data_IF_743153307777
#
_entry.id   IF_743153307777
#
_cell.length_a   1.000
_cell.length_b   1.000
_cell.length_c   1.000
_cell.angle_alpha   90.00
_cell.angle_beta   90.00
_cell.angle_gamma   90.00
#
_symmetry.space_group_name_H-M   'P 1'
#
loop_
_entity.id
_entity.type
_entity.pdbx_description
1 polymer ?
#
# COMPACT_ATOMS: atom_id res chain seq x y z
N UNK A 1 -8.66 17.01 22.12
CA UNK A 1 -7.64 17.35 20.83
C UNK A 1 -6.83 15.95 20.41
N UNK A 2 -7.32 15.43 19.44
CA UNK A 2 -6.68 14.32 18.77
C UNK A 2 -5.08 14.61 19.07
N UNK A 3 -3.86 13.93 19.33
CA UNK A 3 -2.84 14.34 19.73
C UNK A 3 -2.06 14.23 18.22
N UNK A 4 -0.98 15.03 17.94
CA UNK A 4 -0.59 14.84 16.45
C UNK A 4 0.25 13.57 16.66
N UNK A 5 -0.15 12.84 15.07
CA UNK A 5 0.47 11.62 14.69
C UNK A 5 2.54 12.21 13.81
N UNK A 6 2.83 11.14 14.34
CA UNK A 6 4.28 11.63 13.38
C UNK A 6 4.94 10.13 12.75
N UNK A 7 5.29 10.33 11.65
CA UNK A 7 5.67 9.27 11.15
C UNK A 7 6.63 9.63 10.11
N UNK A 8 7.21 8.32 9.25
CA UNK A 8 8.51 8.74 8.75
C UNK A 8 8.63 8.04 7.19
N UNK A 9 8.85 8.12 5.98
CA UNK A 9 8.62 7.76 4.64
C UNK A 9 9.69 7.26 3.99
N UNK A 10 9.86 6.02 3.79
CA UNK A 10 10.53 5.66 3.56
C UNK A 10 10.50 5.08 1.44
N UNK A 11 11.62 5.62 1.03
CA UNK A 11 11.90 5.40 -0.88
C UNK A 11 12.62 4.42 -1.21
N UNK A 12 13.18 3.71 -0.53
CA UNK A 12 14.78 3.18 -0.63
C UNK A 12 15.32 3.28 -1.70
N UNK A 13 15.65 4.41 -1.88
CA UNK A 13 16.42 4.46 -3.15
C UNK A 13 17.80 4.77 -2.91
N UNK A 14 18.26 4.03 -3.67
CA UNK A 14 19.79 3.90 -3.41
C UNK A 14 20.47 4.26 -4.81
N UNK A 15 20.93 5.67 -5.48
CA UNK A 15 21.47 5.66 -6.67
C UNK A 15 22.96 5.24 -6.55
N UNK A 16 23.08 4.51 -8.54
CA UNK A 16 24.05 3.82 -8.64
C UNK A 16 25.73 3.98 -8.01
N UNK A 17 25.60 5.91 -7.97
CA UNK A 17 27.20 6.39 -7.85
C UNK A 17 27.16 6.78 -5.89
N UNK A 18 25.75 6.09 -4.77
CA UNK A 18 26.23 5.97 -3.85
C UNK A 18 27.17 5.78 -2.76
N UNK A 19 27.79 4.28 -3.51
CA UNK A 19 28.87 3.51 -3.24
C UNK A 19 27.88 2.77 -1.64
N UNK A 20 27.04 2.69 -1.61
CA UNK A 20 26.45 1.96 -0.56
C UNK A 20 25.67 0.64 -1.24
N UNK A 21 26.06 -0.39 -1.14
CA UNK A 21 25.52 -2.14 -1.13
C UNK A 21 24.11 -1.96 -0.56
N UNK A 22 23.37 -2.13 -1.45
CA UNK A 22 21.66 -2.21 -1.68
C UNK A 22 21.39 -3.49 -0.14
N UNK A 23 21.69 -4.58 0.11
CA UNK A 23 21.44 -5.60 1.25
C UNK A 23 21.66 -4.52 2.71
N UNK A 24 22.81 -3.84 2.51
CA UNK A 24 23.42 -3.04 3.75
C UNK A 24 22.05 -1.56 3.96
N UNK A 25 21.78 -0.76 2.67
CA UNK A 25 20.51 -0.13 2.63
C UNK A 25 19.35 -0.72 3.30
N UNK A 26 19.31 -1.78 3.08
CA UNK A 26 18.20 -2.48 3.43
C UNK A 26 17.93 -3.09 4.63
N UNK A 27 19.38 -3.38 5.43
CA UNK A 27 19.44 -3.37 7.14
C UNK A 27 19.93 -2.58 8.04
N UNK A 28 19.61 -1.48 7.41
CA UNK A 28 20.01 -0.22 7.73
C UNK A 28 18.67 0.15 8.17
N UNK A 29 17.31 0.49 7.10
CA UNK A 29 16.77 1.19 6.91
C UNK A 29 15.30 -0.19 8.16
N UNK A 30 15.45 -1.04 7.81
CA UNK A 30 14.98 -2.47 9.16
C UNK A 30 15.44 -2.15 10.64
N UNK A 31 16.64 -1.22 10.75
CA UNK A 31 17.13 -0.97 12.22
C UNK A 31 16.58 0.61 12.58
N UNK A 32 16.11 1.27 11.76
CA UNK A 32 16.03 2.44 11.92
C UNK A 32 14.51 2.49 12.26
N UNK A 33 13.53 0.86 11.42
CA UNK A 33 11.97 0.53 11.66
C UNK A 33 12.35 0.69 12.94
N UNK A 34 12.86 -0.40 13.39
CA UNK A 34 13.13 -0.70 15.28
C UNK A 34 13.17 0.36 16.23
N UNK A 35 14.29 1.39 16.04
CA UNK A 35 14.46 2.60 16.55
C UNK A 35 13.16 3.46 17.05
N UNK A 36 12.49 3.77 15.65
CA UNK A 36 10.95 4.35 15.61
C UNK A 36 10.44 3.87 16.26
N UNK A 37 10.18 2.37 16.14
CA UNK A 37 9.14 1.30 17.49
C UNK A 37 9.27 1.63 18.43
N UNK A 38 10.64 1.67 19.13
CA UNK A 38 11.38 2.15 20.38
C UNK A 38 10.85 3.49 21.15
N UNK A 39 11.22 4.55 20.10
CA UNK A 39 10.75 5.75 20.37
C UNK A 39 9.75 6.20 20.43
N UNK A 40 8.66 5.64 20.15
CA UNK A 40 7.64 5.76 20.08
C UNK A 40 6.94 6.42 19.07
N UNK A 41 7.34 6.25 17.57
CA UNK A 41 6.93 6.63 16.40
C UNK A 41 5.65 6.06 16.11
N UNK A 42 4.50 6.47 15.24
CA UNK A 42 3.22 6.60 15.40
C UNK A 42 3.08 5.43 13.97
N UNK A 43 3.89 5.96 12.66
CA UNK A 43 3.62 5.10 11.13
C UNK A 43 4.79 5.56 10.27
N UNK A 44 5.00 4.46 9.74
CA UNK A 44 6.31 4.36 8.89
C UNK A 44 5.38 4.13 7.40
N UNK A 45 5.65 4.75 6.60
CA UNK A 45 4.81 4.63 5.56
C UNK A 45 6.01 4.20 3.99
N UNK A 46 5.43 3.22 2.91
CA UNK A 46 6.80 3.29 1.96
C UNK A 46 5.78 3.61 0.70
N UNK A 47 6.90 4.25 0.25
CA UNK A 47 6.33 4.46 -1.30
C UNK A 47 6.92 3.89 -2.38
N UNK A 48 6.20 3.71 -3.49
CA UNK A 48 6.31 1.97 -4.44
C UNK A 48 6.44 2.63 -6.30
N UNK A 49 7.93 2.74 -6.79
CA UNK A 49 7.72 2.78 -8.22
C UNK A 49 8.56 1.63 -8.82
N UNK A 50 8.38 1.97 -9.96
CA UNK A 50 9.29 0.91 -10.78
C UNK A 50 10.21 1.19 -11.90
N UNK A 51 11.01 0.33 -12.61
CA UNK A 51 11.39 0.40 -13.87
C UNK A 51 12.78 1.26 -13.49
N UNK A 52 13.20 1.95 -12.56
CA UNK A 52 13.86 2.75 -11.52
C UNK A 52 15.27 2.53 -11.31
N UNK A 53 16.28 3.21 -11.94
CA UNK A 53 17.80 2.86 -12.03
C UNK A 53 18.41 3.47 -10.66
N UNK A 54 17.89 4.01 -9.75
CA UNK A 54 18.01 4.34 -8.58
C UNK A 54 17.76 3.14 -7.39
N UNK A 55 16.74 1.95 -7.83
CA UNK A 55 16.56 1.05 -6.75
C UNK A 55 15.37 1.24 -5.80
N UNK A 56 14.42 2.63 -6.12
CA UNK A 56 13.20 2.54 -5.45
C UNK A 56 12.17 1.79 -5.49
N UNK A 57 11.86 1.29 -4.05
CA UNK A 57 11.16 0.24 -3.73
C UNK A 57 9.96 -0.15 -4.61
N UNK A 58 10.35 -1.63 -5.44
CA UNK A 58 9.40 -1.96 -6.27
C UNK A 58 8.33 -2.89 -5.77
N UNK A 59 8.41 -3.48 -4.47
CA UNK A 59 7.70 -4.24 -3.48
C UNK A 59 7.75 -3.99 -2.47
N UNK A 60 6.50 -3.55 -1.70
CA UNK A 60 6.44 -3.19 -0.42
C UNK A 60 6.41 -4.15 0.78
N UNK A 61 5.51 -5.21 0.02
CA UNK A 61 5.12 -6.05 1.26
C UNK A 61 5.83 -7.04 1.93
N UNK A 62 7.18 -7.54 1.05
CA UNK A 62 7.83 -8.54 1.55
C UNK A 62 8.39 -7.54 2.85
N UNK A 63 8.93 -6.28 2.57
CA UNK A 63 9.37 -5.43 3.32
C UNK A 63 8.99 -5.02 4.51
N UNK A 64 7.50 -5.00 4.40
CA UNK A 64 6.24 -4.92 5.59
C UNK A 64 5.93 -6.09 6.63
N UNK A 65 5.99 -7.22 5.71
CA UNK A 65 6.59 -8.52 6.51
C UNK A 65 7.41 -8.40 7.33
N UNK A 66 9.15 -8.17 6.78
CA UNK A 66 10.05 -8.35 8.08
C UNK A 66 9.56 -7.25 9.09
N UNK A 67 9.09 -5.77 8.79
CA UNK A 67 9.20 -4.73 9.60
C UNK A 67 7.60 -5.39 10.69
N UNK A 68 6.69 -6.38 10.28
CA UNK A 68 5.70 -6.60 11.53
C UNK A 68 6.10 -7.34 12.24
N UNK A 69 7.42 -8.47 11.78
CA UNK A 69 8.14 -9.30 12.80
C UNK A 69 9.08 -8.73 13.49
N UNK A 70 9.71 -7.71 13.20
CA UNK A 70 10.62 -6.85 14.10
C UNK A 70 10.05 -5.38 14.85
N UNK A 71 8.79 -5.16 15.02
CA UNK A 71 8.36 -4.14 15.62
C UNK A 71 7.17 -4.74 16.19
N UNK A 72 6.46 -3.56 17.18
CA UNK A 72 5.37 -4.24 18.25
C UNK A 72 4.60 -3.16 18.66
N UNK A 73 4.71 -1.95 17.85
CA UNK A 73 4.15 -1.13 18.09
C UNK A 73 3.49 0.14 17.03
N UNK A 74 4.57 0.37 16.63
CA UNK A 74 4.62 1.64 15.13
C UNK A 74 3.42 0.61 14.25
N UNK A 75 2.62 1.85 13.21
CA UNK A 75 1.76 1.15 12.44
C UNK A 75 2.55 1.34 11.12
N UNK A 76 2.21 0.55 9.95
CA UNK A 76 3.05 0.52 8.99
C UNK A 76 2.15 0.67 7.50
N UNK A 77 2.19 1.43 6.38
CA UNK A 77 1.61 1.39 5.28
C UNK A 77 2.30 2.06 4.10
N UNK A 78 1.40 2.36 2.98
CA UNK A 78 2.17 2.77 1.64
C UNK A 78 1.73 4.20 1.07
N UNK A 79 2.58 4.91 0.78
CA UNK A 79 2.30 6.30 0.42
C UNK A 79 2.68 6.07 -0.85
N UNK A 80 2.69 5.75 -2.13
CA UNK A 80 1.16 5.10 -2.19
C UNK A 80 1.66 3.39 -2.73
N UNK A 81 0.59 2.25 -2.15
CA UNK A 81 0.71 1.51 -3.24
C UNK A 81 -0.01 1.50 -5.09
N UNK A 82 0.96 1.46 -6.22
CA UNK A 82 0.10 1.67 -7.37
C UNK A 82 -1.08 0.66 -7.55
N UNK A 83 -2.27 0.55 -7.41
CA UNK A 83 -3.72 -0.41 -7.02
C UNK A 83 -3.54 -0.77 -8.74
N UNK A 84 -3.63 -0.02 -9.68
CA UNK A 84 -3.43 -0.67 -10.75
C UNK A 84 -2.76 -1.90 -11.27
N UNK A 85 -1.75 -1.68 -11.00
CA UNK A 85 -0.49 -2.96 -10.86
C UNK A 85 -0.38 -4.70 -10.45
N UNK A 86 -1.46 -4.00 -9.26
CA UNK A 86 -1.65 -5.06 -8.51
C UNK A 86 -3.34 -5.93 -8.81
N UNK A 87 -3.43 -7.30 -8.59
CA UNK A 87 -4.73 -7.72 -8.64
C UNK A 87 -5.46 -7.63 -7.20
N UNK A 88 -6.97 -7.39 -7.31
CA UNK A 88 -7.10 -6.74 -5.95
C UNK A 88 -7.33 -7.87 -4.82
N UNK A 89 -7.83 -9.09 -5.67
CA UNK A 89 -7.69 -10.06 -4.60
C UNK A 89 -6.58 -10.79 -3.85
N UNK A 90 -5.24 -10.63 -4.74
CA UNK A 90 -4.17 -11.03 -4.06
C UNK A 90 -3.38 -10.03 -3.07
N UNK A 91 -3.60 -8.86 -3.73
CA UNK A 91 -3.33 -7.73 -2.11
C UNK A 91 -3.95 -7.91 -1.29
N UNK A 92 -5.38 -8.16 -1.38
CA UNK A 92 -6.57 -8.45 -0.28
C UNK A 92 -5.44 -9.58 0.57
N UNK A 93 -5.73 -10.55 0.05
CA UNK A 93 -4.64 -11.64 0.58
C UNK A 93 -3.15 -11.13 1.43
N UNK A 94 -2.49 -10.51 0.59
CA UNK A 94 -1.49 -10.10 1.87
C UNK A 94 -1.30 -9.35 2.62
N UNK A 95 -2.71 -8.09 2.55
CA UNK A 95 -3.05 -7.68 3.49
C UNK A 95 -3.51 -8.36 4.72
N UNK A 96 -4.75 -9.46 3.86
CA UNK A 96 -5.06 -10.16 4.97
C UNK A 96 -3.61 -10.87 6.28
N UNK A 97 -2.51 -11.49 5.23
CA UNK A 97 -1.74 -12.33 5.90
C UNK A 97 -0.64 -10.98 6.95
N UNK A 98 -0.40 -9.62 6.57
CA UNK A 98 0.24 -8.59 7.10
C UNK A 98 -0.64 -8.28 8.11
N UNK A 99 -1.96 -8.02 7.86
CA UNK A 99 -2.79 -7.58 9.15
C UNK A 99 -2.65 -8.44 10.43
N UNK A 100 -2.28 -10.10 10.06
CA UNK A 100 -2.11 -10.78 11.24
C UNK A 100 -0.80 -11.27 11.56
N UNK A 101 0.23 -10.76 10.95
CA UNK A 101 1.29 -10.57 11.16
C UNK A 101 1.93 -9.50 12.25
N UNK A 102 1.15 -8.65 12.12
CA UNK A 102 1.31 -7.41 12.66
C UNK A 102 0.47 -7.44 13.78
N UNK A 103 -0.54 -7.47 13.85
CA UNK A 103 -1.48 -8.04 14.89
C UNK A 103 -2.25 -6.28 14.67
N UNK A 104 -2.65 -6.07 13.42
CA UNK A 104 -3.61 -5.13 13.05
C UNK A 104 -2.69 -3.92 12.73
N UNK A 105 -1.89 -3.58 12.56
CA UNK A 105 -0.91 -2.89 12.34
C UNK A 105 -0.75 -1.92 10.91
N UNK A 106 -0.57 -2.87 10.02
CA UNK A 106 -0.83 -2.45 8.86
C UNK A 106 -2.09 -1.42 8.38
N UNK A 107 -2.02 -0.57 7.20
CA UNK A 107 -2.60 0.43 6.56
C UNK A 107 -2.35 0.11 4.89
N UNK A 108 -3.12 0.36 3.89
CA UNK A 108 -2.81 0.72 2.64
C UNK A 108 -3.17 2.38 2.26
N UNK A 109 -2.53 2.92 1.89
CA UNK A 109 -3.03 3.78 0.99
C UNK A 109 -2.62 3.77 -0.52
N UNK A 110 -3.40 3.92 -1.33
CA UNK A 110 -3.47 3.67 -2.78
C UNK A 110 -3.80 4.83 -3.73
N UNK A 111 -3.25 4.52 -4.83
CA UNK A 111 -3.00 5.30 -5.95
C UNK A 111 -3.12 5.11 -7.40
N UNK A 112 -3.24 5.66 -8.83
CA UNK A 112 -3.91 5.21 -9.53
C UNK A 112 -2.66 5.10 -10.52
N UNK A 113 -1.51 5.75 -9.92
CA UNK A 113 -0.23 5.85 -10.88
C UNK A 113 0.05 7.12 -12.11
N UNK A 114 1.14 7.51 -12.52
CA UNK A 114 1.21 8.44 -13.65
C UNK A 114 2.39 8.25 -14.50
N UNK A 115 3.41 7.30 -14.16
CA UNK A 115 4.03 7.14 -15.04
C UNK A 115 4.14 6.38 -16.23
N UNK A 116 4.13 6.76 -17.31
CA UNK A 116 3.90 5.84 -18.58
C UNK A 116 4.81 4.74 -18.77
N UNK A 117 6.32 5.16 -18.27
CA UNK A 117 6.93 3.75 -18.04
C UNK A 117 7.01 2.41 -17.63
N UNK A 118 6.40 2.86 -16.47
CA UNK A 118 5.64 1.33 -15.36
C UNK A 118 4.49 1.16 -15.79
N UNK A 119 3.51 1.46 -16.62
CA UNK A 119 1.85 1.21 -17.28
C UNK A 119 2.56 -0.01 -18.69
N UNK A 120 3.70 0.66 -19.43
CA UNK A 120 4.21 -0.04 -20.19
C UNK A 120 5.02 -1.47 -20.06
N UNK A 121 6.09 -1.09 -18.83
CA UNK A 121 6.62 -2.14 -18.12
C UNK A 121 5.71 -3.81 -17.43
N UNK A 122 4.71 -2.93 -17.09
CA UNK A 122 3.74 -4.11 -16.61
C UNK A 122 2.19 -4.78 -17.75
N UNK A 123 2.79 -3.81 -18.66
CA UNK A 123 1.54 -4.17 -19.97
C UNK A 123 0.21 -3.80 -20.02
N UNK A 124 0.47 -2.47 -19.00
CA UNK A 124 -1.12 -2.49 -18.65
C UNK A 124 -1.54 -0.87 -19.32
N UNK A 125 -2.21 -0.54 -20.38
CA UNK A 125 -2.60 0.66 -20.86
C UNK A 125 -3.21 1.78 -20.44
N UNK A 126 -2.25 3.06 -19.93
CA UNK A 126 -2.34 3.97 -19.20
C UNK A 126 -3.76 4.24 -19.02
N UNK A 127 -4.66 4.42 -20.46
CA UNK A 127 -6.16 4.83 -20.38
C UNK A 127 -6.75 4.34 -19.62
N UNK A 128 -6.54 2.90 -18.75
CA UNK A 128 -7.64 1.94 -17.88
C UNK A 128 -7.12 2.25 -16.40
N UNK A 129 -6.09 3.11 -15.96
CA UNK A 129 -5.68 3.27 -14.56
C UNK A 129 -7.12 3.34 -13.98
N UNK A 130 -7.79 4.55 -14.67
CA UNK A 130 -9.13 5.11 -13.36
C UNK A 130 -9.76 3.44 -13.39
N UNK A 131 -10.10 3.07 -13.99
CA UNK A 131 -11.09 1.90 -14.08
C UNK A 131 -10.17 0.48 -13.27
N UNK A 132 -9.13 0.46 -13.08
CA UNK A 132 -8.48 -0.52 -12.60
C UNK A 132 -8.79 0.21 -10.73
N UNK A 133 -7.93 1.49 -10.93
CA UNK A 133 -8.20 2.12 -9.46
C UNK A 133 -9.57 1.62 -8.85
N UNK A 134 -10.54 2.20 -9.61
CA UNK A 134 -12.48 2.20 -9.23
C UNK A 134 -12.66 0.87 -8.86
N UNK A 135 -12.79 -0.37 -9.60
CA UNK A 135 -12.93 -1.34 -9.50
C UNK A 135 -11.67 -2.08 -8.12
N UNK A 136 -10.61 -1.62 -8.11
CA UNK A 136 -9.55 -2.44 -7.50
C UNK A 136 -9.83 -1.71 -5.91
N UNK A 137 -10.25 -0.91 -5.92
CA UNK A 137 -11.49 -0.28 -4.38
C UNK A 137 -12.29 -1.02 -3.84
N UNK A 138 -13.35 -1.37 -4.53
CA UNK A 138 -14.78 -1.67 -3.95
C UNK A 138 -14.36 -3.45 -4.34
N UNK A 139 -13.36 -4.15 -4.77
CA UNK A 139 -13.03 -5.43 -4.88
C UNK A 139 -12.49 -5.30 -3.57
N UNK A 140 -11.62 -4.57 -2.84
CA UNK A 140 -10.82 -4.70 -1.60
C UNK A 140 -11.86 -3.74 -0.36
N UNK A 141 -12.73 -3.15 -1.04
CA UNK A 141 -13.72 -3.07 0.30
C UNK A 141 -14.50 -4.28 0.67
N UNK A 142 -15.07 -5.06 -0.49
CA UNK A 142 -16.01 -6.29 -0.59
C UNK A 142 -14.92 -7.59 0.39
N UNK A 143 -13.52 -7.50 -0.14
CA UNK A 143 -12.45 -8.25 0.36
C UNK A 143 -12.49 -8.30 2.14
N UNK A 144 -12.58 -6.74 2.64
CA UNK A 144 -12.22 -6.36 3.98
C UNK A 144 -13.46 -7.16 5.08
N UNK A 145 -14.73 -6.83 3.97
CA UNK A 145 -16.03 -7.47 4.98
C UNK A 145 -16.29 -8.78 5.28
N UNK A 146 -15.00 -9.49 4.51
CA UNK A 146 -14.83 -10.90 5.51
C UNK A 146 -15.83 -11.97 4.90
N UNK A 147 -16.55 -11.73 3.90
CA UNK A 147 -17.70 -12.36 3.36
C UNK A 147 -17.35 -12.97 1.80
N UNK A 148 -18.27 -14.09 1.64
CA UNK A 148 -18.00 -14.45 0.18
C UNK A 148 -18.70 -13.89 -0.87
N UNK A 149 -18.07 -13.59 -1.71
CA UNK A 149 -18.86 -12.46 -2.61
C UNK A 149 -18.33 -12.92 -3.97
N UNK A 150 -18.90 -12.85 -5.35
CA UNK A 150 -18.59 -12.73 -6.87
C UNK A 150 -18.54 -11.17 -7.00
N UNK A 151 -17.91 -10.61 -8.24
CA UNK A 151 -17.64 -9.56 -8.61
C UNK A 151 -17.76 -10.04 -10.36
N UNK A 152 -18.16 -8.91 -10.97
CA UNK A 152 -18.29 -8.56 -12.39
C UNK A 152 -18.17 -7.61 -13.08
N UNK A 153 -16.88 -7.24 -12.94
CA UNK A 153 -17.00 -6.01 -13.50
C UNK A 153 -16.57 -5.66 -15.18
N UNK A 154 -15.96 -4.64 -15.30
CA UNK A 154 -15.35 -4.07 -16.67
C UNK A 154 -13.92 -4.65 -16.86
N UNK A 155 -13.10 -4.97 -15.42
CA UNK A 155 -11.47 -5.22 -15.06
C UNK A 155 -11.28 -6.18 -14.27
N UNK A 156 -12.44 -6.79 -13.78
CA UNK A 156 -12.40 -8.23 -13.05
C UNK A 156 -13.22 -8.70 -12.91
N UNK A 157 -13.42 -10.48 -13.27
CA UNK A 157 -14.79 -11.06 -13.40
C UNK A 157 -13.77 -12.15 -11.79
N UNK A 158 -14.91 -12.43 -11.29
CA UNK A 158 -14.63 -14.16 -10.39
C UNK A 158 -16.07 -14.24 -9.71
N UNK A 159 -15.75 -15.66 -9.22
CA UNK A 159 -17.15 -16.11 -8.70
C UNK A 159 -16.75 -16.40 -7.45
N UNK A 160 -17.68 -16.30 -6.28
CA UNK A 160 -17.77 -17.46 -5.15
C UNK A 160 -16.36 -17.17 -4.26
N UNK A 161 -15.62 -16.02 -4.38
CA UNK A 161 -14.53 -15.92 -3.80
C UNK A 161 -14.50 -15.46 -1.93
N UNK A 162 -14.19 -15.89 -1.06
CA UNK A 162 -13.44 -15.24 0.08
C UNK A 162 -12.23 -15.43 0.70
N UNK A 163 -11.78 -14.45 1.11
CA UNK A 163 -10.42 -14.02 1.37
C UNK A 163 -9.82 -14.55 3.01
N UNK A 164 -8.79 -15.42 2.29
CA UNK A 164 -8.67 -16.45 4.06
C UNK A 164 -7.35 -16.12 4.12
N UNK A 165 -6.87 -15.69 5.17
CA UNK A 165 -7.10 -15.57 6.78
C UNK A 165 -8.04 -14.72 6.86
N UNK A 166 -8.83 -14.13 7.24
CA UNK A 166 -9.54 -13.08 7.92
C UNK A 166 -8.46 -12.41 8.65
N UNK A 167 -9.00 -10.80 8.48
CA UNK A 167 -8.33 -9.37 9.23
C UNK A 167 -8.32 -9.40 10.23
N UNK A 168 -7.50 -8.82 11.50
CA UNK A 168 -7.42 -8.65 13.06
C UNK A 168 -8.32 -7.35 12.72
N UNK A 169 -8.04 -6.52 11.86
CA UNK A 169 -9.21 -5.27 12.16
C UNK A 169 -10.14 -5.47 12.05
N UNK A 170 -11.04 -5.06 12.53
CA UNK A 170 -12.45 -5.11 12.13
C UNK A 170 -13.12 -4.01 11.03
N UNK A 171 -13.46 -4.88 10.13
CA UNK A 171 -13.61 -4.18 8.44
C UNK A 171 -11.96 -4.07 7.52
N UNK A 172 -11.16 -4.45 8.47
CA UNK A 172 -9.94 -4.39 7.30
C UNK A 172 -9.03 -3.35 7.68
N UNK A 173 -7.73 -3.35 7.29
CA UNK A 173 -6.65 -2.09 7.13
C UNK A 173 -7.26 -1.02 6.83
N UNK A 174 -6.98 0.25 7.47
CA UNK A 174 -7.85 1.43 6.92
C UNK A 174 -7.11 1.53 5.42
N UNK A 175 -8.13 2.32 4.78
CA UNK A 175 -7.69 2.44 3.29
C UNK A 175 -7.82 3.93 3.09
N UNK A 176 -7.04 5.16 2.54
CA UNK A 176 -6.33 5.58 2.06
C UNK A 176 -6.25 6.05 0.52
N UNK A 177 -6.67 6.99 -0.03
CA UNK A 177 -6.88 7.12 -1.50
C UNK A 177 -6.14 8.96 -1.74
N UNK A 178 -4.63 8.06 -2.07
CA UNK A 178 -3.74 9.54 -1.98
C UNK A 178 -4.34 10.08 -3.81
N UNK A 179 -4.22 11.68 -3.58
CA UNK A 179 -4.41 12.09 -5.27
C UNK A 179 -3.78 13.53 -4.77
N UNK A 180 -3.25 13.95 -5.79
CA UNK A 180 -3.65 15.93 -6.39
C UNK A 180 -4.37 16.21 -6.78
N UNK A 181 -5.20 15.82 -6.78
CA UNK A 181 -6.68 16.28 -7.41
C UNK A 181 -8.01 16.37 -7.14
N UNK A 182 -8.85 17.19 -7.54
CA UNK A 182 -10.31 17.35 -6.57
C UNK A 182 -10.89 16.36 -6.79
N UNK A 183 -10.66 15.59 -8.55
CA UNK A 183 -11.32 14.31 -8.88
C UNK A 183 -10.68 13.05 -7.93
N UNK A 184 -9.96 13.00 -7.27
CA UNK A 184 -9.11 12.16 -6.35
C UNK A 184 -9.77 12.48 -5.05
N UNK A 185 -9.81 13.83 -4.71
CA UNK A 185 -10.59 13.82 -3.09
C UNK A 185 -11.89 13.22 -3.25
N UNK A 186 -12.44 13.80 -4.39
CA UNK A 186 -13.99 13.45 -4.89
C UNK A 186 -14.30 11.68 -4.76
N UNK A 187 -13.30 10.84 -5.50
CA UNK A 187 -13.27 9.29 -5.35
C UNK A 187 -12.70 9.05 -3.63
N UNK A 188 -12.36 9.63 -2.96
CA UNK A 188 -11.74 9.28 -1.61
C UNK A 188 -13.65 9.47 -0.90
N UNK A 189 -14.03 10.58 -0.69
CA UNK A 189 -15.22 10.96 -0.25
C UNK A 189 -16.29 10.01 -1.11
N UNK A 190 -16.60 9.38 -2.18
CA UNK A 190 -17.35 8.49 -2.51
C UNK A 190 -17.18 7.67 -1.95
N UNK A 191 -16.09 6.82 -1.72
CA UNK A 191 -15.45 5.26 -1.80
C UNK A 191 -15.58 5.31 0.13
N UNK A 192 -16.07 6.48 0.89
CA UNK A 192 -16.01 6.84 2.29
C UNK A 192 -14.58 6.68 3.27
N UNK A 193 -13.18 6.54 2.43
CA UNK A 193 -12.04 6.45 2.93
C UNK A 193 -10.99 7.96 3.03
N UNK A 194 -10.16 7.18 3.72
CA UNK A 194 -9.30 8.37 4.33
C UNK A 194 -8.60 8.58 2.99
N UNK A 195 -8.56 10.14 2.79
CA UNK A 195 -8.22 11.30 1.85
C UNK A 195 -6.20 11.49 2.23
N UNK A 196 -5.83 11.18 1.69
CA UNK A 196 -4.20 11.39 1.36
C UNK A 196 -3.59 12.24 0.66
N UNK A 197 -3.40 13.53 0.72
CA UNK A 197 -2.81 14.79 -0.27
C UNK A 197 -1.80 14.43 -0.75
N UNK A 198 -1.60 14.36 -1.95
CA UNK A 198 -0.02 14.43 -2.84
C UNK A 198 0.44 15.67 -3.22
N UNK A 199 1.30 16.08 -2.79
CA UNK A 199 1.82 17.57 -3.46
C UNK A 199 1.42 18.79 -2.52
N UNK A 200 2.08 19.44 -2.35
CA UNK A 200 1.68 21.06 -2.11
C UNK A 200 2.36 21.81 -3.39
#
# INVERSE_FOLDING_TARGET
>A
MTALRIGVCYDFRNPPDSGVDDRALYAEILAQVQLLDQLGADLVWFTEHHFIDDGYLPSWVPVAGAMAALTTRVRFGTDICLLPFNHPLRLAEDLAVLDNLSGGRIELGVGMGYAPHEFRGFGIPLARRRSLMDEGIEVLQRCFRGERFSFHGKRYHFDDVKITPGYVQPGGPPLWIAAMSEAGARRAAHYGTHYLPQGL
#
